data_IF_619922165723
#
_entry.id   IF_619922165723
#
_cell.length_a   1.000
_cell.length_b   1.000
_cell.length_c   1.000
_cell.angle_alpha   90.00
_cell.angle_beta   90.00
_cell.angle_gamma   90.00
#
_symmetry.space_group_name_H-M   'P 1'
#
loop_
_entity.id
_entity.type
_entity.pdbx_description
1 polymer ?
#
# COMPACT_ATOMS: atom_id res chain seq x y z
N UNK A 1 -6.69 5.05 19.10
CA UNK A 1 -6.98 5.88 17.28
C UNK A 1 -7.26 4.68 16.00
N UNK A 2 -6.28 3.95 15.76
CA UNK A 2 -6.22 3.31 14.27
C UNK A 2 -7.14 1.76 14.60
N UNK A 3 -7.47 1.65 15.89
CA UNK A 3 -8.56 0.19 16.32
C UNK A 3 -9.76 0.52 16.15
N UNK A 4 -10.13 2.00 16.76
CA UNK A 4 -10.92 2.40 16.82
C UNK A 4 -12.41 2.58 15.89
N UNK A 5 -13.44 2.52 16.49
CA UNK A 5 -14.54 2.10 15.40
C UNK A 5 -14.58 3.64 14.62
N UNK A 6 -15.04 3.07 13.53
CA UNK A 6 -15.37 4.31 12.26
C UNK A 6 -15.85 6.00 12.69
N UNK A 7 -14.90 6.73 12.87
CA UNK A 7 -15.26 8.13 13.06
C UNK A 7 -14.33 9.17 12.37
N UNK A 8 -14.65 10.56 12.27
CA UNK A 8 -13.91 11.51 11.31
C UNK A 8 -12.77 11.76 12.11
N UNK A 9 -12.44 11.06 13.25
CA UNK A 9 -11.23 11.08 13.81
C UNK A 9 -10.04 10.36 13.56
N UNK A 10 -10.75 8.99 13.33
CA UNK A 10 -10.18 8.17 12.92
C UNK A 10 -9.75 8.77 11.77
N UNK A 11 -10.85 8.61 10.33
CA UNK A 11 -10.45 9.07 9.04
C UNK A 11 -9.33 9.94 8.97
N UNK A 12 -9.20 11.05 9.70
CA UNK A 12 -8.55 12.11 9.90
C UNK A 12 -6.59 11.39 9.95
N UNK A 13 -6.92 10.32 11.21
CA UNK A 13 -5.51 9.87 11.47
C UNK A 13 -5.28 8.91 10.27
N UNK A 14 -5.83 8.38 9.89
CA UNK A 14 -5.29 7.04 8.44
C UNK A 14 -5.12 8.41 7.48
N UNK A 15 -5.82 9.44 7.17
CA UNK A 15 -5.29 10.49 5.58
C UNK A 15 -4.21 11.32 6.39
N UNK A 16 -3.96 11.27 7.71
CA UNK A 16 -2.44 11.65 7.82
C UNK A 16 -1.14 10.80 7.77
N UNK A 17 -1.67 9.27 7.95
CA UNK A 17 -0.72 8.24 7.77
C UNK A 17 -0.40 8.03 6.29
N UNK A 18 -1.50 8.34 5.50
CA UNK A 18 -1.54 7.65 3.96
C UNK A 18 -1.53 8.50 3.10
N UNK A 19 -0.63 9.74 3.43
CA UNK A 19 -0.54 11.17 2.58
C UNK A 19 0.46 10.37 1.54
N UNK A 20 0.27 10.17 0.44
CA UNK A 20 1.09 9.84 -0.49
C UNK A 20 1.69 11.32 -0.76
N UNK A 21 2.87 10.77 -0.63
CA UNK A 21 4.37 11.99 -0.85
C UNK A 21 4.61 11.68 -2.54
N UNK A 22 3.94 12.34 -3.21
CA UNK A 22 4.58 12.30 -4.88
C UNK A 22 5.72 12.89 -4.72
N UNK A 23 6.80 12.55 -5.48
CA UNK A 23 8.22 12.70 -5.64
C UNK A 23 8.49 12.72 -7.19
N UNK A 24 9.27 13.74 -7.63
CA UNK A 24 9.83 14.08 -8.97
C UNK A 24 10.96 13.27 -8.57
N UNK A 25 11.52 12.12 -9.77
CA UNK A 25 12.55 11.65 -10.12
C UNK A 25 13.35 12.30 -11.36
N UNK A 26 14.68 12.36 -11.31
CA UNK A 26 15.53 12.52 -12.53
C UNK A 26 15.31 10.96 -13.04
N UNK A 27 15.56 11.81 -14.25
CA UNK A 27 15.74 10.07 -15.49
C UNK A 27 17.22 9.96 -14.63
N UNK A 28 18.20 9.63 -14.28
CA UNK A 28 18.92 9.30 -13.87
C UNK A 28 19.04 8.46 -12.31
N UNK A 29 17.72 8.79 -11.55
CA UNK A 29 17.40 8.19 -10.58
C UNK A 29 16.31 7.34 -10.69
N UNK A 30 15.51 7.62 -12.00
CA UNK A 30 14.50 6.26 -12.38
C UNK A 30 15.49 5.20 -13.19
N UNK A 31 16.62 5.46 -13.87
CA UNK A 31 17.65 4.34 -14.22
C UNK A 31 18.17 3.69 -13.11
N UNK A 32 18.54 4.14 -12.07
CA UNK A 32 18.85 3.93 -11.15
C UNK A 32 18.18 2.66 -10.30
N UNK A 33 17.02 2.66 -10.39
CA UNK A 33 15.52 1.85 -9.85
C UNK A 33 15.57 1.10 -10.60
N UNK A 34 16.24 0.41 -12.06
CA UNK A 34 16.07 -0.36 -12.91
C UNK A 34 14.70 -0.07 -13.86
N UNK A 35 14.38 1.48 -14.29
CA UNK A 35 12.89 1.62 -14.46
C UNK A 35 13.23 1.99 -16.25
N UNK A 36 11.92 1.98 -17.09
CA UNK A 36 12.64 2.65 -18.25
C UNK A 36 12.04 3.49 -18.51
N UNK A 37 12.54 4.94 -19.26
CA UNK A 37 11.85 6.38 -18.65
C UNK A 37 11.17 6.12 -20.37
N UNK A 38 10.97 5.97 -20.70
CA UNK A 38 9.90 5.48 -22.30
C UNK A 38 8.86 5.43 -22.22
N UNK A 39 8.63 3.99 -20.65
CA UNK A 39 7.33 3.59 -20.25
C UNK A 39 6.65 4.34 -19.18
N UNK A 40 7.70 5.14 -18.34
CA UNK A 40 6.91 5.62 -17.07
C UNK A 40 6.81 7.06 -17.11
N UNK A 41 5.43 7.63 -16.44
CA UNK A 41 4.75 8.41 -16.26
C UNK A 41 5.76 10.06 -15.92
N UNK A 42 5.29 10.91 -16.59
CA UNK A 42 6.01 11.96 -16.55
C UNK A 42 5.51 12.85 -15.63
N UNK A 43 6.01 13.67 -14.50
CA UNK A 43 5.68 14.36 -13.49
C UNK A 43 5.17 15.62 -14.64
N UNK A 44 4.32 15.92 -14.00
CA UNK A 44 3.43 16.52 -14.52
C UNK A 44 3.87 18.23 -14.31
N UNK A 45 3.96 19.29 -15.67
CA UNK A 45 4.72 20.66 -15.39
C UNK A 45 3.63 21.58 -14.67
N UNK A 46 2.83 21.38 -14.18
CA UNK A 46 2.01 21.90 -13.90
C UNK A 46 1.68 21.61 -12.23
N UNK A 47 2.44 21.03 -11.50
CA UNK A 47 3.14 20.41 -10.12
C UNK A 47 3.60 20.93 -9.64
N UNK A 48 3.37 21.74 -8.14
CA UNK A 48 4.92 22.05 -7.56
C UNK A 48 5.90 21.46 -7.33
N UNK A 49 7.02 22.12 -7.25
CA UNK A 49 7.99 21.48 -7.39
C UNK A 49 8.62 20.73 -9.04
N UNK A 50 8.15 20.81 -9.90
CA UNK A 50 7.98 20.27 -11.38
C UNK A 50 10.06 20.89 -11.55
N UNK A 51 9.78 21.56 -11.30
CA UNK A 51 11.37 22.22 -11.84
C UNK A 51 11.29 22.84 -12.86
N UNK A 52 12.68 22.92 -13.24
CA UNK A 52 13.17 22.42 -14.61
C UNK A 52 13.59 20.90 -14.55
N UNK A 53 13.85 20.75 -16.04
CA UNK A 53 13.87 19.45 -16.70
C UNK A 53 13.15 18.29 -16.29
N UNK A 54 13.19 16.57 -17.33
CA UNK A 54 12.58 16.21 -17.24
C UNK A 54 12.71 15.66 -15.43
N UNK A 55 10.84 15.25 -14.89
CA UNK A 55 10.85 14.46 -13.91
C UNK A 55 9.90 13.29 -14.48
N UNK A 56 9.76 12.34 -13.61
CA UNK A 56 8.87 11.30 -13.50
C UNK A 56 8.28 11.17 -12.05
N UNK A 57 6.99 10.18 -12.00
CA UNK A 57 6.37 10.33 -11.14
C UNK A 57 6.86 8.92 -10.26
N UNK A 58 6.97 9.35 -8.96
CA UNK A 58 7.56 8.17 -7.89
C UNK A 58 6.42 8.47 -6.49
N UNK A 59 6.34 7.43 -5.97
CA UNK A 59 5.98 7.21 -4.83
C UNK A 59 6.51 6.34 -3.49
N UNK A 60 7.10 7.21 -2.34
CA UNK A 60 7.37 6.40 -1.61
C UNK A 60 6.44 4.20 -0.95
N UNK A 61 7.11 3.39 -1.41
CA UNK A 61 6.45 2.34 -0.75
C UNK A 61 5.67 1.95 0.56
N UNK A 62 6.37 2.74 1.35
CA UNK A 62 5.62 3.02 2.80
C UNK A 62 4.18 3.50 3.00
N UNK A 63 4.32 4.51 2.04
CA UNK A 63 2.74 5.45 1.76
C UNK A 63 1.94 4.45 1.32
N UNK A 64 2.71 4.12 -0.22
CA UNK A 64 1.94 2.96 -0.98
C UNK A 64 1.41 1.95 -0.15
N UNK A 65 1.68 1.29 0.53
CA UNK A 65 1.30 -0.06 1.59
C UNK A 65 0.89 0.50 2.36
N UNK A 66 0.58 1.57 3.36
CA UNK A 66 -0.66 2.49 4.00
C UNK A 66 -1.82 2.80 3.21
N UNK A 67 -1.28 3.37 2.15
CA UNK A 67 -2.64 3.46 1.43
C UNK A 67 -3.58 2.36 1.06
N UNK A 68 -3.13 1.05 0.91
CA UNK A 68 -3.66 -0.12 0.13
C UNK A 68 -4.13 -0.51 1.58
N UNK A 69 -3.69 -0.61 2.81
CA UNK A 69 -4.47 -1.34 3.63
C UNK A 69 -5.63 -0.22 4.70
N UNK A 70 -5.40 1.30 4.15
CA UNK A 70 -6.48 1.74 4.11
C UNK A 70 -8.01 1.66 3.52
N UNK A 71 -7.41 1.20 1.98
CA UNK A 71 -8.54 0.63 1.21
C UNK A 71 -9.07 -0.31 1.48
N UNK A 72 -8.14 -1.26 2.00
CA UNK A 72 -8.68 -2.83 2.73
C UNK A 72 -9.50 -2.69 3.34
N UNK A 73 -9.02 -1.65 4.94
CA UNK A 73 -10.13 -1.16 5.79
C UNK A 73 -11.36 -0.68 5.53
N UNK A 74 -11.73 0.14 4.45
CA UNK A 74 -12.90 0.62 4.36
C UNK A 74 -13.57 -0.52 3.27
N UNK A 75 -13.26 -1.68 2.87
CA UNK A 75 -13.73 -2.16 1.78
C UNK A 75 -13.64 -3.32 2.80
N UNK A 76 -13.66 -4.03 3.63
CA UNK A 76 -14.24 -5.26 4.14
C UNK A 76 -15.15 -5.90 4.15
N UNK A 77 -16.25 -5.25 4.19
CA UNK A 77 -17.75 -5.45 3.83
C UNK A 77 -17.96 -6.45 2.23
N UNK A 78 -17.08 -5.95 1.18
CA UNK A 78 -17.12 -6.57 -0.44
C UNK A 78 -17.34 -7.93 -0.61
N UNK A 79 -16.23 -9.10 0.66
CA UNK A 79 -16.55 -10.21 0.58
C UNK A 79 -17.86 -10.90 1.41
N UNK A 80 -18.27 -9.93 2.80
CA UNK A 80 -18.48 -10.79 3.91
C UNK A 80 -19.68 -11.44 3.59
N UNK A 81 -20.45 -10.95 2.94
CA UNK A 81 -21.48 -11.58 2.91
C UNK A 81 -21.24 -13.42 2.09
N UNK A 82 -20.51 -13.63 0.87
CA UNK A 82 -20.09 -14.34 0.48
C UNK A 82 -19.44 -15.39 1.29
N UNK A 83 -18.62 -15.26 2.25
CA UNK A 83 -17.77 -15.91 2.90
C UNK A 83 -18.86 -16.61 4.22
N UNK A 84 -19.42 -15.34 4.45
CA UNK A 84 -20.27 -15.39 6.17
C UNK A 84 -21.67 -15.00 5.84
N UNK A 85 -22.11 -14.70 5.04
CA UNK A 85 -23.67 -14.39 5.00
C UNK A 85 -24.42 -15.72 5.00
N UNK A 86 -24.36 -17.21 5.25
CA UNK A 86 -25.06 -18.18 5.79
C UNK A 86 -25.11 -18.45 6.80
N UNK A 87 -23.97 -18.45 7.40
CA UNK A 87 -23.69 -18.35 9.16
C UNK A 87 -24.03 -17.50 9.64
N UNK A 88 -23.67 -16.02 10.03
CA UNK A 88 -23.70 -14.74 10.23
C UNK A 88 -25.18 -14.08 9.97
N UNK A 89 -25.90 -14.37 8.68
CA UNK A 89 -26.18 -13.20 8.20
C UNK A 89 -25.26 -11.57 7.17
N UNK A 90 -26.16 -10.62 6.98
CA UNK A 90 -25.70 -9.26 6.31
C UNK A 90 -25.02 -8.88 7.58
N UNK A 91 -25.18 -8.82 8.79
CA UNK A 91 -24.59 -8.16 10.23
C UNK A 91 -23.31 -9.12 10.54
N UNK A 92 -21.99 -8.47 10.76
CA UNK A 92 -20.95 -9.16 11.49
C UNK A 92 -20.97 -9.28 12.62
N UNK A 93 -20.71 -10.47 13.78
CA UNK A 93 -20.35 -10.59 15.18
C UNK A 93 -19.66 -9.47 15.42
N UNK A 94 -20.30 -8.46 16.49
CA UNK A 94 -18.97 -7.54 17.32
C UNK A 94 -17.83 -8.00 17.48
N UNK A 95 -17.50 -9.17 17.44
CA UNK A 95 -16.78 -9.77 18.04
C UNK A 95 -15.24 -9.81 16.84
N UNK A 96 -16.02 -10.11 15.22
CA UNK A 96 -15.14 -10.14 14.27
C UNK A 96 -15.00 -8.73 14.03
N UNK A 97 -15.77 -7.60 14.35
CA UNK A 97 -15.99 -6.05 13.96
C UNK A 97 -13.97 -5.57 15.05
N UNK A 98 -13.97 -6.50 16.16
CA UNK A 98 -12.92 -5.76 16.91
C UNK A 98 -12.04 -6.63 16.41
N UNK A 99 -11.93 -8.04 16.03
CA UNK A 99 -10.82 -8.88 15.27
C UNK A 99 -10.26 -7.57 14.36
N UNK A 100 -11.05 -7.95 13.01
CA UNK A 100 -10.88 -6.99 11.87
C UNK A 100 -9.64 -5.51 11.95
N UNK A 101 -10.47 -5.02 13.14
CA UNK A 101 -9.87 -3.49 13.63
C UNK A 101 -8.72 -3.52 14.05
N UNK A 102 -8.44 -4.42 15.10
CA UNK A 102 -7.03 -4.29 15.68
C UNK A 102 -6.17 -5.38 14.58
N UNK A 103 -6.36 -6.24 13.82
CA UNK A 103 -5.86 -6.70 13.00
C UNK A 103 -5.12 -5.81 11.84
N UNK A 104 -5.94 -4.95 11.61
CA UNK A 104 -5.50 -3.71 10.54
C UNK A 104 -4.58 -2.76 11.50
N UNK A 105 -4.67 -3.01 12.64
CA UNK A 105 -4.15 -1.81 13.20
C UNK A 105 -2.37 -2.11 13.13
N UNK A 106 -2.46 -3.42 13.69
CA UNK A 106 -1.40 -4.24 13.77
C UNK A 106 -0.52 -4.37 12.19
N UNK A 107 -1.02 -4.76 11.40
CA UNK A 107 -0.54 -4.44 9.89
C UNK A 107 0.09 -2.78 9.78
N UNK A 108 -0.87 -1.79 10.17
CA UNK A 108 -0.20 -0.54 10.02
C UNK A 108 1.20 -0.25 11.09
N UNK A 109 0.87 -0.92 12.05
CA UNK A 109 1.84 -0.91 12.85
C UNK A 109 3.81 -1.37 12.49
N UNK A 110 3.25 -2.62 11.84
CA UNK A 110 4.21 -3.37 11.25
C UNK A 110 4.78 -2.57 10.03
N UNK A 111 3.55 -2.15 8.87
CA UNK A 111 3.95 -1.51 8.09
C UNK A 111 4.95 0.09 8.45
N UNK A 112 4.81 1.01 9.51
CA UNK A 112 5.16 2.04 9.62
C UNK A 112 6.68 2.11 10.75
N UNK A 113 6.82 0.02 10.99
CA UNK A 113 7.84 -0.07 11.71
C UNK A 113 9.49 0.00 10.64
N UNK A 114 8.51 -1.32 10.17
CA UNK A 114 9.91 -1.49 8.74
C UNK A 114 10.18 -0.08 7.83
N UNK A 115 8.56 0.52 7.36
CA UNK A 115 9.23 1.60 6.50
C UNK A 115 9.71 1.08 5.16
N UNK A 116 9.50 1.16 4.19
CA UNK A 116 9.73 0.56 2.81
C UNK A 116 10.12 1.17 2.46
N UNK A 117 11.85 1.74 2.12
CA UNK A 117 11.85 3.09 1.13
C UNK A 117 12.14 3.42 0.07
N UNK A 118 11.18 2.26 -0.39
CA UNK A 118 11.17 1.72 -2.29
C UNK A 118 10.48 2.40 -2.69
N UNK A 119 10.90 2.88 -4.41
CA UNK A 119 9.95 3.92 -4.85
C UNK A 119 8.94 3.39 -5.63
N UNK A 120 7.81 3.37 -6.00
CA UNK A 120 6.73 2.72 -6.48
C UNK A 120 6.38 3.88 -7.71
N UNK A 121 6.88 3.66 -9.09
CA UNK A 121 6.95 4.35 -10.35
C UNK A 121 5.63 4.17 -10.71
N UNK A 122 5.09 4.52 -11.88
CA UNK A 122 4.06 4.41 -12.64
C UNK A 122 4.12 4.07 -13.84
N UNK A 123 3.85 3.39 -14.78
CA UNK A 123 3.37 3.33 -15.78
C UNK A 123 2.48 3.48 -17.04
N UNK A 124 2.37 3.83 -17.86
CA UNK A 124 1.31 3.73 -19.05
C UNK A 124 1.35 2.46 -19.55
N UNK A 125 0.26 1.82 -19.63
CA UNK A 125 -0.43 0.55 -20.24
C UNK A 125 -1.29 0.68 -21.19
N UNK A 126 -1.46 -0.44 -22.11
CA UNK A 126 -2.61 -0.39 -23.13
C UNK A 126 -3.68 -0.56 -23.04
N UNK A 127 -3.75 -1.19 -21.60
CA UNK A 127 -5.31 -1.55 -21.01
C UNK A 127 -5.88 -0.93 -20.44
N UNK A 128 -4.87 0.04 -19.81
CA UNK A 128 -6.02 0.89 -18.93
C UNK A 128 -5.72 2.43 -19.04
N UNK A 129 -6.77 3.61 -19.33
CA UNK A 129 -6.84 4.90 -19.71
C UNK A 129 -5.69 5.36 -18.33
N UNK A 130 -5.80 4.57 -17.13
CA UNK A 130 -4.67 5.16 -16.28
C UNK A 130 -3.89 4.91 -15.52
N UNK A 131 -2.80 5.39 -15.48
CA UNK A 131 -1.44 5.11 -15.32
C UNK A 131 -1.36 3.80 -14.67
N UNK A 132 -0.55 2.77 -14.29
CA UNK A 132 -0.74 1.69 -13.35
C UNK A 132 0.48 1.83 -12.22
N UNK A 133 0.45 1.43 -11.07
CA UNK A 133 1.68 1.61 -10.19
C UNK A 133 2.71 0.37 -10.67
N UNK A 134 3.91 0.41 -10.67
CA UNK A 134 5.19 -0.52 -11.19
C UNK A 134 5.16 -1.07 -9.37
N UNK A 135 5.12 -2.08 -9.24
CA UNK A 135 4.97 -2.93 -8.17
C UNK A 135 6.22 -3.51 -8.07
N UNK A 136 7.09 -3.86 -9.24
CA UNK A 136 8.19 -4.39 -9.94
C UNK A 136 9.54 -3.72 -8.95
N UNK A 137 9.18 -3.40 -7.71
CA UNK A 137 10.65 -2.45 -7.11
C UNK A 137 11.88 -3.67 -6.35
N UNK A 138 12.89 -3.14 -6.34
CA UNK A 138 13.88 -4.00 -5.68
C UNK A 138 13.80 -3.96 -4.25
N UNK A 139 13.78 -5.01 -3.87
CA UNK A 139 13.46 -5.40 -1.73
C UNK A 139 14.48 -6.04 -1.95
N UNK A 140 14.55 -5.76 -0.60
CA UNK A 140 16.02 -6.72 0.13
C UNK A 140 14.94 -7.64 1.21
N UNK A 141 14.24 -8.99 0.90
CA UNK A 141 13.74 -9.88 1.45
C UNK A 141 14.37 -11.08 2.32
N UNK A 142 13.50 -11.10 3.69
CA UNK A 142 14.23 -12.64 4.32
C UNK A 142 13.96 -13.86 3.07
N UNK A 143 14.59 -14.59 3.89
CA UNK A 143 14.83 -15.96 3.41
C UNK A 143 13.42 -17.13 4.08
N UNK A 144 11.78 -16.49 2.86
CA UNK A 144 11.03 -16.95 3.32
C UNK A 144 10.65 -18.49 3.49
N UNK A 145 11.80 -19.37 2.34
CA UNK A 145 11.45 -20.61 2.55
C UNK A 145 12.40 -21.44 4.08
N UNK A 146 13.51 -20.26 4.18
CA UNK A 146 14.03 -20.87 5.82
C UNK A 146 13.15 -20.96 6.59
N UNK A 147 12.40 -19.69 6.52
CA UNK A 147 10.91 -19.73 8.20
C UNK A 147 10.18 -20.75 8.15
N UNK A 148 9.49 -21.53 6.78
CA UNK A 148 8.90 -21.93 6.80
C UNK A 148 9.36 -23.42 7.03
N UNK A 149 10.74 -23.56 6.76
CA UNK A 149 11.12 -24.86 7.57
C UNK A 149 11.17 -24.95 8.42
N UNK A 150 11.54 -24.13 9.47
CA UNK A 150 12.20 -23.67 10.60
C UNK A 150 10.34 -23.74 11.07
N UNK A 151 9.57 -23.43 11.19
CA UNK A 151 8.14 -23.27 11.43
C UNK A 151 7.55 -25.15 11.42
N UNK A 152 7.67 -25.51 9.93
CA UNK A 152 7.18 -26.70 9.82
C UNK A 152 7.90 -27.90 11.20
N UNK A 153 9.18 -27.75 11.30
CA UNK A 153 9.86 -28.14 12.28
C UNK A 153 9.85 -27.82 13.53
N UNK A 154 9.40 -27.36 14.02
CA UNK A 154 8.54 -26.80 15.67
C UNK A 154 7.19 -26.50 16.07
N UNK A 155 6.88 -26.76 14.98
CA UNK A 155 4.78 -26.50 14.99
C UNK A 155 4.52 -28.14 15.42
N UNK A 156 3.63 -28.13 16.46
CA UNK A 156 3.06 -29.19 16.89
C UNK A 156 1.21 -29.51 16.27
#
# INVERSE_FOLDING_TARGET
IFSSPPSPAVDAAWARMEKNMIIGLSRDELLALGKDPSAAVKFSPSWPDAGAGEKYLGVLDVFHQIHCLNMLRTNLVINYNYYWGDEYGTTPPVFRDIHLSHCVSVLLQSIACHADLGVVTHVWRSDTPVPYPDFGINRQCRDFDALVRWRDENDI
#
